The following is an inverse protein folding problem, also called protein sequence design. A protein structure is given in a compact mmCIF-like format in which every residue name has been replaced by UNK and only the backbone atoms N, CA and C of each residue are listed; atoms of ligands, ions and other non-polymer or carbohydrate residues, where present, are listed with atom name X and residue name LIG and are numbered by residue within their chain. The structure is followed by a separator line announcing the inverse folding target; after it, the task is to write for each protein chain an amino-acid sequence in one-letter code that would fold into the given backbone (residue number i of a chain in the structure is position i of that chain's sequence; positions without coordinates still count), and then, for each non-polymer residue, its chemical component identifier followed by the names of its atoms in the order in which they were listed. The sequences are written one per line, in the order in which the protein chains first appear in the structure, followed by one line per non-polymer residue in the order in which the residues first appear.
data_IF_766857537177
#
_entry.id   IF_766857537177
#
_cell.length_a   1.000
_cell.length_b   1.000
_cell.length_c   1.000
_cell.angle_alpha   90.00
_cell.angle_beta   90.00
_cell.angle_gamma   90.00
#
_symmetry.space_group_name_H-M   'P 1'
#
loop_
_entity.id
_entity.type
_entity.pdbx_description
1 polymer ?
#
# COMPACT_ATOMS: atom_id res chain seq x y z
N UNK A 1 -19.90 -2.81 9.37
CA UNK A 1 -21.64 -2.45 9.49
C UNK A 1 -20.64 -0.50 9.91
N UNK A 2 -20.72 -0.69 11.43
CA UNK A 2 -20.34 1.21 11.81
C UNK A 2 -19.77 1.76 10.76
N UNK A 3 -18.36 1.33 10.23
CA UNK A 3 -17.91 2.20 9.52
C UNK A 3 -18.48 2.68 8.17
N UNK A 4 -19.29 1.85 7.66
CA UNK A 4 -19.85 2.19 6.96
C UNK A 4 -21.32 3.08 6.27
N UNK A 5 -22.14 2.29 7.67
CA UNK A 5 -23.32 3.06 7.96
C UNK A 5 -23.38 4.10 8.75
N UNK A 6 -22.33 4.07 9.63
CA UNK A 6 -22.34 5.50 10.95
C UNK A 6 -20.88 6.57 9.88
N UNK A 7 -20.16 6.09 9.60
CA UNK A 7 -19.11 6.81 9.22
C UNK A 7 -19.17 7.49 7.67
N UNK A 8 -20.30 6.43 7.14
CA UNK A 8 -19.92 6.72 5.60
C UNK A 8 -18.63 6.80 5.02
N UNK A 9 -17.61 5.56 5.46
CA UNK A 9 -16.39 4.79 4.75
C UNK A 9 -16.92 4.60 3.71
N UNK A 10 -16.23 5.05 2.35
CA UNK A 10 -15.93 4.58 0.86
C UNK A 10 -14.53 3.48 0.81
N UNK A 11 -14.39 2.85 1.75
CA UNK A 11 -13.53 1.96 1.65
C UNK A 11 -13.06 1.36 3.31
N UNK A 12 -12.68 0.48 3.70
CA UNK A 12 -12.25 -0.21 4.82
C UNK A 12 -10.75 -0.89 4.50
N UNK A 13 -10.00 -0.60 6.09
CA UNK A 13 -8.51 -1.33 5.64
C UNK A 13 -8.46 -2.20 6.51
N UNK A 14 -6.96 -3.22 6.45
CA UNK A 14 -6.86 -3.95 7.55
C UNK A 14 -5.09 -4.28 7.65
N UNK A 15 -4.72 -3.93 8.79
CA UNK A 15 -3.06 -4.39 8.48
C UNK A 15 -2.65 -5.76 8.76
N UNK A 16 -2.05 -6.43 7.88
CA UNK A 16 -1.35 -7.95 8.10
C UNK A 16 0.26 -7.72 8.00
N UNK A 17 0.62 -8.43 9.36
CA UNK A 17 2.20 -8.75 9.44
C UNK A 17 2.57 -9.94 9.00
N UNK A 18 2.59 -10.38 7.47
CA UNK A 18 3.35 -11.72 6.96
C UNK A 18 4.58 -12.02 8.03
N UNK A 19 4.32 -13.31 8.85
CA UNK A 19 6.05 -13.63 9.05
C UNK A 19 5.90 -13.56 10.91
N UNK A 20 4.97 -12.91 11.47
CA UNK A 20 4.81 -12.97 12.53
C UNK A 20 4.37 -14.11 13.02
N UNK A 21 3.92 -13.98 14.55
CA UNK A 21 3.63 -15.28 15.43
C UNK A 21 2.01 -15.10 15.23
N UNK A 22 1.23 -13.78 14.96
CA UNK A 22 0.04 -13.47 15.15
C UNK A 22 -0.61 -13.74 12.82
N UNK A 23 0.51 -14.05 12.27
CA UNK A 23 -0.15 -14.57 10.79
C UNK A 23 -1.32 -15.19 10.43
N UNK A 24 -1.35 -16.40 11.40
CA UNK A 24 -2.32 -17.24 10.99
C UNK A 24 -3.85 -16.78 11.42
N UNK A 25 -4.38 -15.94 12.38
CA UNK A 25 -4.89 -15.44 13.07
C UNK A 25 -5.10 -14.14 11.92
N UNK A 26 -4.14 -13.16 11.96
CA UNK A 26 -4.48 -11.73 11.29
C UNK A 26 -4.96 -12.09 9.63
N UNK A 27 -4.72 -13.13 9.19
CA UNK A 27 -5.08 -14.13 7.65
C UNK A 27 -6.42 -14.40 7.76
N UNK A 28 -6.81 -14.50 8.71
CA UNK A 28 -8.42 -15.07 9.12
C UNK A 28 -9.29 -13.80 9.45
N UNK A 29 -8.73 -12.94 10.11
CA UNK A 29 -9.84 -11.60 10.45
C UNK A 29 -9.54 -10.79 9.21
N UNK A 30 -8.36 -10.91 8.41
CA UNK A 30 -8.66 -10.10 7.30
C UNK A 30 -9.54 -10.73 6.00
N UNK A 31 -9.80 -11.91 5.99
CA UNK A 31 -10.79 -12.28 4.91
C UNK A 31 -12.13 -12.65 5.49
N UNK A 32 -12.36 -12.31 7.18
CA UNK A 32 -13.55 -11.94 7.41
C UNK A 32 -13.87 -10.24 6.91
N UNK A 33 -13.45 -9.40 7.18
CA UNK A 33 -13.13 -7.81 6.62
C UNK A 33 -13.63 -8.29 5.32
N UNK A 34 -12.94 -8.68 4.18
CA UNK A 34 -13.14 -8.67 2.86
C UNK A 34 -14.45 -9.00 3.02
N UNK A 35 -15.07 -10.38 3.38
CA UNK A 35 -16.51 -11.08 3.37
C UNK A 35 -17.69 -9.82 3.41
N UNK A 36 -17.02 -8.71 4.49
CA UNK A 36 -17.98 -8.22 5.08
C UNK A 36 -18.19 -6.96 4.75
N UNK A 37 -17.20 -6.29 4.22
CA UNK A 37 -16.93 -5.32 3.27
C UNK A 37 -17.61 -5.74 2.30
N UNK A 38 -17.74 -6.61 1.60
CA UNK A 38 -18.64 -6.72 0.53
C UNK A 38 -19.99 -7.13 0.43
N UNK A 39 -20.74 -7.16 1.93
CA UNK A 39 -22.07 -6.75 1.45
C UNK A 39 -22.36 -5.49 1.51
N UNK A 40 -21.93 -4.40 2.09
CA UNK A 40 -21.89 -3.19 1.36
C UNK A 40 -21.24 -2.39 0.38
N UNK A 41 -20.65 -3.37 -0.51
CA UNK A 41 -19.59 -3.03 -1.86
C UNK A 41 -19.00 -2.13 -1.92
N UNK A 42 -18.52 -1.91 -0.70
CA UNK A 42 -17.20 -1.27 -0.47
C UNK A 42 -15.64 -1.78 -0.97
N UNK A 43 -14.93 -1.43 -1.08
CA UNK A 43 -13.18 -1.57 -1.31
C UNK A 43 -12.55 -1.93 0.28
N UNK A 44 -11.63 -3.10 -0.09
CA UNK A 44 -10.57 -3.42 1.16
C UNK A 44 -9.48 -3.09 0.79
N UNK A 45 -8.27 -2.56 1.61
CA UNK A 45 -6.89 -1.92 1.01
C UNK A 45 -6.45 -3.08 2.12
N UNK A 46 -5.53 -3.57 2.11
CA UNK A 46 -4.43 -4.52 2.90
C UNK A 46 -3.18 -3.64 2.72
N UNK A 47 -2.89 -3.41 4.22
CA UNK A 47 -1.56 -2.81 4.59
C UNK A 47 -0.75 -4.13 4.88
N UNK A 48 0.04 -4.26 3.95
CA UNK A 48 1.06 -5.53 3.97
C UNK A 48 2.09 -5.11 4.62
N UNK A 49 2.87 -5.67 5.86
CA UNK A 49 4.29 -4.95 6.46
C UNK A 49 4.74 -6.18 6.75
N UNK A 50 5.27 -7.17 6.26
CA UNK A 50 6.06 -8.19 6.21
C UNK A 50 7.08 -8.00 7.86
N UNK A 51 7.14 -8.99 8.98
CA UNK A 51 7.50 -8.62 10.54
C UNK A 51 7.19 -9.94 10.91
N UNK A 52 8.30 -9.83 11.57
CA UNK A 52 8.56 -11.19 12.48
C UNK A 52 9.73 -11.61 12.64
N UNK A 53 10.24 -13.13 13.64
CA UNK A 53 10.97 -13.67 13.57
C UNK A 53 12.01 -14.37 12.17
N UNK A 54 10.29 -14.83 11.57
CA UNK A 54 10.65 -15.01 10.05
C UNK A 54 11.42 -14.09 9.05
N UNK A 55 11.40 -13.26 9.12
CA UNK A 55 11.59 -11.99 8.46
C UNK A 55 13.09 -11.15 8.41
N UNK A 56 13.62 -11.99 7.40
CA UNK A 56 15.06 -11.51 7.67
C UNK A 56 15.54 -10.10 7.28
N UNK A 57 14.62 -9.73 6.15
CA UNK A 57 14.92 -8.70 5.42
C UNK A 57 13.11 -8.24 4.53
N UNK A 58 12.69 -7.34 5.65
CA UNK A 58 11.16 -6.74 5.10
C UNK A 58 10.96 -5.64 4.17
N UNK A 59 11.99 -5.69 3.22
CA UNK A 59 12.03 -5.06 1.55
C UNK A 59 12.88 -5.79 0.70
N UNK A 60 13.32 -6.84 1.24
CA UNK A 60 13.92 -8.05 0.22
C UNK A 60 11.89 -8.18 -0.99
N UNK A 61 12.92 -8.01 -2.57
CA UNK A 61 12.18 -7.87 -3.35
C UNK A 61 10.58 -9.46 -3.17
N UNK A 62 11.28 -10.35 -2.76
CA UNK A 62 10.70 -11.92 -2.79
C UNK A 62 9.60 -11.87 -1.37
N UNK A 63 10.06 -10.83 -0.49
CA UNK A 63 9.26 -11.07 0.94
C UNK A 63 8.08 -9.78 0.14
N UNK A 64 8.02 -8.67 -0.19
CA UNK A 64 7.41 -7.69 -0.79
C UNK A 64 6.48 -8.44 -1.72
N UNK A 65 6.83 -8.98 -2.68
CA UNK A 65 6.33 -9.70 -3.58
C UNK A 65 5.18 -11.07 -2.76
N UNK A 66 5.25 -11.27 -1.87
CA UNK A 66 4.82 -12.67 -1.31
C UNK A 66 3.53 -11.39 -0.67
N UNK A 67 4.00 -10.76 -0.05
CA UNK A 67 3.50 -9.36 1.20
C UNK A 67 2.08 -9.03 -0.07
N UNK A 68 2.10 -8.65 -1.10
CA UNK A 68 1.64 -8.30 -2.43
C UNK A 68 0.58 -9.37 -2.93
N UNK A 69 1.06 -10.64 -2.94
CA UNK A 69 0.14 -11.69 -3.64
C UNK A 69 -0.66 -12.29 -2.10
N UNK A 70 -0.38 -12.75 -0.71
CA UNK A 70 -1.26 -12.62 -0.26
C UNK A 70 -2.90 -11.53 -0.03
N UNK A 71 -2.61 -10.22 -0.56
CA UNK A 71 -3.76 -9.33 -0.61
C UNK A 71 -4.39 -9.90 -1.94
N UNK A 72 -3.95 -10.00 -2.76
CA UNK A 72 -4.71 -10.37 -3.83
C UNK A 72 -5.52 -12.19 -3.19
N UNK A 73 -4.60 -12.93 -2.65
CA UNK A 73 -5.16 -14.27 -2.68
C UNK A 73 -6.65 -13.94 -1.12
N UNK A 74 -6.49 -13.25 -0.37
CA UNK A 74 -7.37 -13.33 0.27
C UNK A 74 -8.59 -11.98 -0.14
N UNK A 75 -8.67 -11.61 -1.66
CA UNK A 75 -9.03 -10.99 -2.20
C UNK A 75 -9.41 -9.18 -1.51
N UNK A 76 -7.90 -8.66 -1.47
CA UNK A 76 -7.93 -7.45 -1.48
C UNK A 76 -8.38 -6.68 -2.81
N UNK A 77 -8.53 -5.37 -2.45
CA UNK A 77 -8.89 -4.41 -4.09
C UNK A 77 -7.80 -4.10 -4.33
N UNK A 78 -6.92 -3.50 -2.80
CA UNK A 78 -5.70 -2.59 -3.00
C UNK A 78 -4.65 -3.28 -1.99
N UNK A 79 -3.45 -3.39 -2.27
CA UNK A 79 -2.70 -3.88 -1.55
C UNK A 79 -1.04 -2.67 -1.27
N UNK A 80 -1.12 -2.21 -0.34
CA UNK A 80 0.02 -1.45 0.02
C UNK A 80 1.08 -1.61 0.86
N UNK A 81 2.32 -1.77 0.10
CA UNK A 81 3.42 -2.17 0.72
C UNK A 81 4.32 -1.24 0.30
N UNK A 82 5.72 -1.89 0.97
CA UNK A 82 7.43 -0.80 0.52
C UNK A 82 7.61 -0.97 -0.71
N UNK A 83 8.90 -0.40 -0.86
CA UNK A 83 9.63 -0.09 -2.07
C UNK A 83 10.42 -1.20 -1.89
N UNK A 84 10.86 -1.86 -2.72
CA UNK A 84 11.70 -3.51 -2.90
C UNK A 84 12.86 -3.04 -3.30
N UNK A 85 13.31 -1.44 -3.55
CA UNK A 85 14.73 -1.11 -3.99
C UNK A 85 14.97 -0.65 -4.92
N UNK A 86 14.23 -1.37 -6.44
CA UNK A 86 14.18 -0.98 -7.56
C UNK A 86 12.80 -1.34 -8.33
N UNK A 87 12.71 -0.50 -9.45
CA UNK A 87 11.92 0.01 -10.45
C UNK A 87 11.54 -1.73 -11.20
N UNK A 88 12.46 -2.70 -11.70
CA UNK A 88 11.97 -3.96 -11.78
C UNK A 88 11.41 -4.78 -10.84
N UNK A 89 12.04 -4.99 -9.71
CA UNK A 89 11.42 -5.41 -8.23
C UNK A 89 9.98 -4.92 -8.23
N UNK A 90 9.48 -3.88 -8.08
CA UNK A 90 8.13 -3.33 -8.21
C UNK A 90 7.37 -3.90 -9.26
N UNK A 91 7.46 -3.67 -10.74
CA UNK A 91 6.95 -4.32 -11.53
C UNK A 91 6.54 -5.60 -11.05
N UNK A 92 7.44 -7.08 -10.79
CA UNK A 92 7.35 -7.88 -10.29
C UNK A 92 6.32 -8.26 -9.37
N UNK A 93 6.04 -6.98 -8.02
CA UNK A 93 5.36 -6.90 -7.04
C UNK A 93 4.03 -6.81 -7.73
N UNK A 94 4.01 -5.47 -8.71
CA UNK A 94 2.80 -5.65 -9.20
C UNK A 94 2.48 -6.98 -10.24
N UNK A 95 2.97 -7.62 -11.00
CA UNK A 95 2.43 -8.68 -11.45
C UNK A 95 2.17 -10.07 -11.06
N UNK A 96 2.73 -10.09 -9.60
CA UNK A 96 2.21 -10.75 -8.77
C UNK A 96 0.94 -10.89 -7.79
N UNK A 97 1.06 -9.53 -7.75
CA UNK A 97 -0.80 -8.85 -7.05
C UNK A 97 -1.70 -9.31 -7.98
N UNK A 98 -1.53 -9.42 -8.99
CA UNK A 98 -2.59 -9.36 -10.52
C UNK A 98 -3.85 -8.63 -10.56
N UNK A 99 -4.66 -8.76 -10.27
CA UNK A 99 -5.71 -7.53 -10.49
C UNK A 99 -5.90 -7.02 -8.99
N UNK A 100 -5.02 -7.05 -8.16
CA UNK A 100 -5.03 -6.36 -6.76
C UNK A 100 -4.57 -4.89 -7.25
N UNK A 101 -4.51 -3.69 -7.03
CA UNK A 101 -3.81 -2.49 -7.25
C UNK A 101 -2.55 -2.15 -6.09
N UNK A 102 -1.40 -2.12 -6.81
CA UNK A 102 -0.76 -1.82 -5.65
C UNK A 102 0.07 -0.68 -5.28
N UNK A 103 -0.34 -0.21 -4.32
CA UNK A 103 0.26 1.27 -3.93
C UNK A 103 1.42 1.46 -3.30
N UNK A 104 2.66 2.17 -3.15
CA UNK A 104 3.10 2.28 -2.55
C UNK A 104 3.21 2.88 -0.91
N UNK A 105 3.44 2.09 0.20
CA UNK A 105 3.81 2.95 1.64
C UNK A 105 4.94 4.43 0.83
N UNK A 106 4.37 5.38 1.51
CA UNK A 106 4.92 6.46 1.20
C UNK A 106 6.34 6.65 2.22
N UNK A 107 6.72 5.71 3.20
CA UNK A 107 8.13 5.46 4.25
C UNK A 107 8.17 7.33 4.68
N UNK A 108 9.77 7.05 4.95
CA UNK A 108 10.24 8.00 5.73
C UNK A 108 9.80 9.26 4.94
N UNK A 109 9.96 10.55 5.71
CA UNK A 109 10.48 11.93 4.83
C UNK A 109 11.58 11.64 4.66
N UNK A 110 11.60 11.76 2.91
CA UNK A 110 13.03 11.97 2.45
C UNK A 110 13.69 13.52 2.45
N UNK A 111 14.79 14.21 2.07
CA UNK A 111 15.66 15.04 2.34
C UNK A 111 14.91 16.44 1.40
N UNK A 112 14.60 15.62 0.17
CA UNK A 112 13.83 16.67 -0.69
C UNK A 112 12.52 15.95 -1.50
N UNK A 113 11.88 17.15 -1.59
CA UNK A 113 10.38 17.04 -2.15
C UNK A 113 10.58 15.77 -3.93
N UNK A 114 11.67 15.95 -4.54
CA UNK A 114 12.25 16.06 -5.88
C UNK A 114 12.40 14.41 -5.65
N UNK A 115 12.60 13.85 -4.54
CA UNK A 115 13.26 12.57 -4.32
C UNK A 115 12.38 11.57 -4.12
N UNK A 116 11.40 12.23 -3.22
CA UNK A 116 10.18 11.22 -3.54
C UNK A 116 8.88 11.24 -4.74
N UNK A 117 9.13 12.02 -5.48
CA UNK A 117 8.78 12.80 -6.64
C UNK A 117 8.81 11.47 -7.76
N UNK A 118 10.72 11.52 -7.73
CA UNK A 118 11.15 10.56 -8.71
C UNK A 118 10.87 9.57 -8.33
N UNK A 119 10.84 8.63 -7.32
CA UNK A 119 10.40 7.75 -6.38
C UNK A 119 8.93 7.22 -6.93
N UNK A 120 8.34 8.12 -6.71
CA UNK A 120 6.61 7.86 -7.32
C UNK A 120 6.35 7.79 -8.60
N UNK A 121 7.52 8.26 -9.50
CA UNK A 121 7.12 8.07 -11.15
C UNK A 121 7.99 6.82 -11.41
N UNK A 122 8.60 6.54 -10.74
CA UNK A 122 9.05 4.97 -10.82
C UNK A 122 8.36 3.97 -10.74
N UNK A 123 7.61 3.98 -9.30
CA UNK A 123 6.26 3.55 -9.06
C UNK A 123 5.26 3.54 -10.06
N UNK A 124 4.81 4.03 -10.73
CA UNK A 124 4.02 4.04 -11.82
C UNK A 124 4.47 3.86 -13.06
N UNK A 125 5.57 4.45 -13.16
CA UNK A 125 6.25 3.41 -14.69
C UNK A 125 6.12 2.16 -14.42
N UNK A 126 6.51 1.29 -13.66
CA UNK A 126 6.57 0.05 -13.20
C UNK A 126 4.93 -0.82 -12.47
N UNK A 127 3.92 0.11 -13.18
CA UNK A 127 2.32 -0.58 -12.75
C UNK A 127 1.65 -0.19 -11.34
N UNK A 128 2.38 0.48 -10.43
CA UNK A 128 1.96 1.14 -9.22
C UNK A 128 0.75 1.47 -9.88
N UNK A 129 -0.09 1.60 -8.66
CA UNK A 129 -1.95 2.12 -8.72
C UNK A 129 -1.43 3.45 -8.57
N UNK A 130 -0.26 4.09 -7.04
CA UNK A 130 -0.36 5.27 -6.48
C UNK A 130 0.41 5.24 -5.12
N UNK A 131 0.05 5.97 -4.31
CA UNK A 131 0.79 5.97 -3.18
C UNK A 131 0.01 6.28 -2.10
N UNK A 132 0.32 5.90 -0.65
CA UNK A 132 -0.21 6.37 0.21
C UNK A 132 0.28 7.45 1.28
N UNK A 133 0.68 8.38 0.68
CA UNK A 133 1.92 10.02 1.57
C UNK A 133 1.39 9.81 2.71
N UNK A 134 2.32 9.86 3.52
CA UNK A 134 1.90 10.83 5.12
C UNK A 134 3.24 11.83 5.24
N UNK A 135 3.98 11.31 5.76
CA UNK A 135 5.13 11.94 6.36
C UNK A 135 5.90 12.94 5.47
N UNK A 136 6.01 12.43 3.88
CA UNK A 136 6.57 13.30 2.98
C UNK A 136 5.35 14.52 2.38
N UNK A 137 4.32 14.40 2.84
CA UNK A 137 3.66 15.86 2.81
C UNK A 137 3.63 16.66 4.22
N UNK A 138 2.90 15.48 5.13
CA UNK A 138 2.67 16.86 6.70
C UNK A 138 3.88 17.03 7.59
N UNK A 139 4.76 16.68 7.80
CA UNK A 139 6.01 17.03 8.09
C UNK A 139 6.61 18.24 7.55
N UNK A 140 6.36 18.48 6.70
CA UNK A 140 6.93 19.83 5.26
C UNK A 140 5.94 21.51 5.90
N UNK A 141 6.93 22.59 5.38
CA UNK A 141 6.01 23.64 5.57
C UNK A 141 4.27 23.66 4.91
N UNK A 142 3.04 23.87 4.99
CA UNK A 142 2.55 24.59 4.32
C UNK A 142 2.30 24.66 3.18
N UNK A 143 3.43 25.45 2.52
CA UNK A 143 3.35 26.11 1.27
C UNK A 143 4.02 24.53 0.26
N UNK A 144 5.05 23.74 0.86
CA UNK A 144 5.52 22.83 0.76
C UNK A 144 4.86 21.69 0.16
N UNK A 145 3.93 21.82 1.14
CA UNK A 145 3.32 20.08 1.38
C UNK A 145 1.94 20.54 0.16
N UNK A 146 1.62 21.54 0.20
CA UNK A 146 0.61 21.61 -1.02
C UNK A 146 1.07 21.67 -2.21
N UNK A 147 2.40 22.16 -2.34
CA UNK A 147 3.08 21.74 -3.73
C UNK A 147 3.39 20.76 -3.96
N UNK A 148 4.22 19.85 -3.31
CA UNK A 148 4.06 18.34 -3.49
C UNK A 148 2.86 17.72 -3.40
N UNK A 149 1.85 18.22 -2.82
CA UNK A 149 0.80 17.52 -3.24
C UNK A 149 0.10 17.63 -4.50
N UNK A 150 0.52 19.00 -5.13
CA UNK A 150 -0.24 19.07 -6.57
C UNK A 150 0.70 18.07 -7.46
N UNK A 151 1.91 17.97 -7.51
CA UNK A 151 2.96 16.78 -8.09
C UNK A 151 2.40 15.27 -8.16
N UNK A 152 2.14 14.80 -6.51
CA UNK A 152 1.36 13.89 -6.52
C UNK A 152 0.36 13.33 -7.26
N UNK A 153 -0.71 14.09 -7.51
CA UNK A 153 -1.77 13.56 -8.05
C UNK A 153 -1.44 14.07 -9.55
N UNK A 154 -0.41 15.18 -9.87
CA UNK A 154 0.17 14.83 -11.10
C UNK A 154 0.14 13.73 -12.07
N UNK A 155 1.62 13.04 -11.02
CA UNK A 155 2.17 12.33 -11.78
C UNK A 155 1.17 11.09 -11.09
N UNK A 156 0.60 10.49 -10.52
CA UNK A 156 -0.84 9.29 -10.31
C UNK A 156 -1.66 9.50 -10.90
N UNK A 157 -2.67 10.75 -11.45
CA UNK A 157 -3.39 10.44 -12.51
C UNK A 157 -2.78 10.97 -13.97
N UNK A 158 -1.22 11.23 -14.02
CA UNK A 158 -1.24 11.58 -15.42
C UNK A 158 -1.79 12.69 -16.39
N UNK A 159 -1.82 13.86 -15.44
CA UNK A 159 -2.75 14.69 -15.37
C UNK A 159 -1.94 16.18 -15.51
#
# INVERSE_FOLDING_TARGET
EYAVGELDARAVGYTLYPGSEHEPLMLQEFAQVVRDAARFGVPVIAWVYPRGKAVANDEAPEVIAYAARIAYELGADIAKVKWPGDRESFRWVCQVAAETKVVLSGGPATDSPQEFLDLLTQVMEAGGAGVAVGRNVWQRRLAEAQAISKEIVRIALGR
#
